data_IF_934035578935
#
_entry.id   IF_934035578935
#
_cell.length_a   1.000
_cell.length_b   1.000
_cell.length_c   1.000
_cell.angle_alpha   90.00
_cell.angle_beta   90.00
_cell.angle_gamma   90.00
#
_symmetry.space_group_name_H-M   'P 1'
#
loop_
_entity.id
_entity.type
_entity.pdbx_description
1 polymer ?
#
# COMPACT_ATOMS: atom_id res chain seq x y z
N UNK A 1 -2.87 -31.23 -20.34
CA UNK A 1 -1.82 -31.51 -19.25
C UNK A 1 -2.47 -30.93 -18.12
N UNK A 2 -3.21 -31.23 -17.22
CA UNK A 2 -3.52 -30.39 -15.93
C UNK A 2 -2.84 -30.86 -14.38
N UNK A 3 -1.93 -29.38 -14.65
CA UNK A 3 -1.37 -29.97 -13.18
C UNK A 3 -1.96 -29.27 -12.13
N UNK A 4 -2.74 -30.24 -11.21
CA UNK A 4 -3.15 -30.29 -10.09
C UNK A 4 -2.39 -29.37 -9.46
N UNK A 5 -2.91 -27.98 -8.44
CA UNK A 5 -2.05 -27.52 -7.82
C UNK A 5 -1.93 -28.23 -6.36
N UNK A 6 -0.70 -29.52 -5.93
CA UNK A 6 -1.09 -29.90 -4.37
C UNK A 6 -1.02 -28.91 -3.38
N UNK A 7 -2.18 -28.81 -3.06
CA UNK A 7 -2.30 -27.71 -1.86
C UNK A 7 -1.51 -28.42 -0.85
N UNK A 8 -0.16 -27.88 -0.09
CA UNK A 8 0.03 -28.42 1.09
C UNK A 8 -0.93 -27.96 2.40
N UNK A 9 -1.09 -28.92 2.81
CA UNK A 9 -1.80 -28.69 4.18
C UNK A 9 -1.07 -28.41 5.42
N UNK A 10 -1.32 -27.18 5.98
CA UNK A 10 -0.68 -26.52 7.03
C UNK A 10 -1.89 -26.68 8.23
N UNK A 11 -1.24 -27.42 8.79
CA UNK A 11 -2.56 -27.46 10.02
C UNK A 11 -3.41 -26.38 10.42
N UNK A 12 -4.44 -26.20 10.14
CA UNK A 12 -5.23 -24.76 10.74
C UNK A 12 -5.64 -25.48 12.09
N UNK A 13 -4.90 -24.44 13.17
CA UNK A 13 -5.53 -24.49 14.71
C UNK A 13 -6.62 -23.93 14.39
N UNK A 14 -7.79 -24.57 14.58
CA UNK A 14 -9.44 -23.93 14.45
C UNK A 14 -9.41 -23.74 15.97
N UNK A 15 -9.73 -22.19 16.19
CA UNK A 15 -10.58 -21.83 17.52
C UNK A 15 -11.85 -22.23 17.46
N UNK A 16 -12.88 -23.09 18.18
CA UNK A 16 -14.05 -23.12 17.96
C UNK A 16 -14.43 -22.33 19.33
N UNK A 17 -15.14 -21.27 18.78
CA UNK A 17 -16.00 -20.75 20.11
C UNK A 17 -17.31 -21.08 19.41
N UNK A 18 -18.27 -21.50 20.38
CA UNK A 18 -19.31 -22.04 20.00
C UNK A 18 -20.35 -20.50 20.09
N UNK A 19 -21.68 -20.44 18.72
CA UNK A 19 -22.67 -19.81 19.16
C UNK A 19 -22.85 -18.18 18.98
N UNK A 20 -22.66 -17.87 17.94
CA UNK A 20 -23.51 -16.63 17.28
C UNK A 20 -23.04 -16.59 15.85
N UNK A 21 -24.39 -16.39 15.20
CA UNK A 21 -24.08 -15.95 13.84
C UNK A 21 -23.80 -14.96 13.77
N UNK A 22 -22.38 -14.48 13.78
CA UNK A 22 -21.83 -13.62 13.22
C UNK A 22 -20.75 -14.01 11.40
N UNK A 23 -20.46 -13.10 10.98
CA UNK A 23 -19.78 -13.41 9.41
C UNK A 23 -18.38 -13.54 10.57
N UNK A 24 -18.03 -14.94 10.68
CA UNK A 24 -16.53 -15.33 11.60
C UNK A 24 -15.38 -15.06 10.28
N UNK A 25 -14.66 -13.84 10.80
CA UNK A 25 -13.20 -13.29 9.77
C UNK A 25 -12.43 -14.31 10.95
N UNK A 26 -11.92 -14.80 9.59
CA UNK A 26 -10.68 -16.63 9.65
C UNK A 26 -9.34 -16.14 9.25
N UNK A 27 -8.48 -16.40 9.83
CA UNK A 27 -6.89 -16.24 9.18
C UNK A 27 -6.18 -17.26 8.69
N UNK A 28 -5.63 -17.68 7.54
CA UNK A 28 -5.02 -18.54 7.71
C UNK A 28 -3.35 -18.60 7.02
N UNK A 29 -2.24 -18.84 7.11
CA UNK A 29 -1.22 -18.90 6.19
C UNK A 29 -1.01 -19.82 4.95
N UNK A 30 -1.10 -18.50 4.09
CA UNK A 30 -1.65 -19.21 2.63
C UNK A 30 -0.40 -19.33 1.98
N UNK A 31 1.05 -18.80 2.46
CA UNK A 31 2.02 -19.02 1.97
C UNK A 31 2.92 -19.15 2.99
N UNK A 32 4.44 -20.12 3.05
CA UNK A 32 5.59 -20.07 3.73
C UNK A 32 7.07 -20.05 2.78
N UNK A 33 7.83 -19.64 3.50
CA UNK A 33 8.80 -20.02 2.82
C UNK A 33 9.42 -21.31 3.44
N UNK A 34 10.31 -21.18 2.69
CA UNK A 34 11.36 -23.00 3.03
C UNK A 34 11.73 -23.38 4.24
N UNK A 35 11.63 -22.52 5.16
CA UNK A 35 12.12 -22.46 6.53
C UNK A 35 10.68 -22.27 7.62
N UNK A 36 9.74 -22.62 7.36
CA UNK A 36 8.49 -22.78 7.67
C UNK A 36 7.56 -21.54 7.75
N UNK A 37 8.41 -20.40 7.88
CA UNK A 37 7.95 -18.77 8.51
C UNK A 37 6.72 -18.68 7.46
N UNK A 38 5.48 -18.00 7.94
CA UNK A 38 4.91 -17.51 7.13
C UNK A 38 5.25 -16.09 6.07
N UNK A 39 5.05 -16.23 4.27
CA UNK A 39 4.80 -15.56 3.92
C UNK A 39 4.14 -14.83 3.28
N UNK A 40 2.22 -15.63 3.18
CA UNK A 40 1.03 -14.85 3.03
C UNK A 40 0.58 -15.13 4.17
N UNK A 41 -0.19 -14.13 4.84
CA UNK A 41 -1.32 -14.71 5.61
C UNK A 41 -2.50 -13.80 4.87
N UNK A 42 -3.45 -14.48 4.98
CA UNK A 42 -4.87 -13.92 4.53
C UNK A 42 -5.90 -13.98 5.16
N UNK A 43 -7.03 -12.82 5.44
CA UNK A 43 -8.04 -12.85 6.90
C UNK A 43 -9.00 -13.07 5.54
N UNK A 44 -10.07 -13.67 5.40
CA UNK A 44 -11.27 -13.93 4.78
C UNK A 44 -12.66 -14.34 5.84
N UNK A 45 -13.91 -13.81 5.02
CA UNK A 45 -15.08 -13.89 5.30
C UNK A 45 -15.67 -15.24 4.53
N UNK A 46 -16.41 -15.97 5.48
CA UNK A 46 -17.49 -17.01 5.24
C UNK A 46 -18.53 -16.90 4.93
N UNK A 47 -19.15 -16.96 3.72
CA UNK A 47 -21.15 -16.37 3.92
C UNK A 47 -21.20 -17.38 2.83
N UNK A 48 -21.59 -18.46 3.78
CA UNK A 48 -22.21 -19.96 3.23
C UNK A 48 -21.39 -20.47 2.59
N UNK A 49 -21.45 -20.62 1.37
CA UNK A 49 -20.15 -21.46 0.76
C UNK A 49 -19.19 -21.06 -0.17
N UNK A 50 -19.25 -19.13 -0.04
CA UNK A 50 -18.01 -17.86 -0.83
C UNK A 50 -16.92 -18.19 0.66
N UNK A 51 -15.70 -17.87 -0.14
CA UNK A 51 -15.22 -17.67 0.95
C UNK A 51 -14.56 -15.83 0.23
N UNK A 52 -14.79 -14.87 1.20
CA UNK A 52 -14.00 -13.61 0.72
C UNK A 52 -12.82 -13.10 1.27
N UNK A 53 -11.91 -12.78 0.49
CA UNK A 53 -10.80 -12.23 0.67
C UNK A 53 -10.68 -10.85 1.36
N UNK A 54 -10.69 -10.61 2.63
CA UNK A 54 -10.76 -8.98 2.86
C UNK A 54 -9.46 -8.27 3.29
N UNK A 55 -8.59 -9.00 3.59
CA UNK A 55 -7.28 -8.48 3.82
C UNK A 55 -6.30 -9.63 3.63
N UNK A 56 -5.00 -9.25 3.44
CA UNK A 56 -3.28 -9.55 3.10
C UNK A 56 -2.26 -9.08 3.47
N UNK A 57 -1.68 -9.41 4.64
CA UNK A 57 -0.32 -9.22 4.98
C UNK A 57 0.80 -10.13 4.19
N UNK A 58 1.47 -9.79 3.93
CA UNK A 58 3.35 -10.40 3.13
C UNK A 58 4.19 -10.28 4.30
N UNK A 59 4.76 -11.06 4.50
CA UNK A 59 6.18 -10.66 5.55
C UNK A 59 7.08 -11.69 4.47
N UNK A 60 8.40 -10.80 5.20
CA UNK A 60 9.69 -11.12 4.94
C UNK A 60 10.64 -12.35 5.30
N UNK A 61 11.55 -12.84 4.97
CA UNK A 61 11.78 -14.23 5.49
C UNK A 61 13.00 -14.22 7.22
N UNK A 62 13.35 -12.77 7.54
CA UNK A 62 13.38 -12.39 8.90
C UNK A 62 12.27 -12.04 9.92
N UNK A 63 10.83 -12.38 9.19
CA UNK A 63 9.84 -11.58 10.24
C UNK A 63 9.28 -10.58 10.35
N UNK A 64 10.01 -9.93 9.48
CA UNK A 64 9.16 -8.12 9.49
C UNK A 64 8.18 -8.69 8.20
N UNK A 65 6.71 -7.32 8.71
CA UNK A 65 6.10 -7.27 7.77
C UNK A 65 6.46 -6.54 6.31
N UNK A 66 6.48 -6.85 5.55
CA UNK A 66 6.29 -6.40 4.14
C UNK A 66 5.69 -5.10 3.47
N UNK A 67 4.26 -6.16 3.12
CA UNK A 67 3.42 -4.78 2.99
C UNK A 67 2.12 -5.70 3.85
N UNK A 68 0.95 -4.78 3.92
CA UNK A 68 -0.48 -5.24 4.20
C UNK A 68 -1.70 -4.09 3.41
N UNK A 69 -3.00 -4.69 3.40
CA UNK A 69 -3.96 -4.11 3.01
C UNK A 69 -5.03 -4.56 2.44
N UNK A 70 -6.35 -4.09 2.38
CA UNK A 70 -7.54 -4.56 2.08
C UNK A 70 -8.37 -5.02 0.53
N UNK A 71 -8.71 -5.79 0.60
CA UNK A 71 -9.65 -6.58 -0.65
C UNK A 71 -11.00 -6.14 -0.50
N UNK A 72 -11.33 -5.44 -1.77
CA UNK A 72 -13.08 -5.74 -2.09
C UNK A 72 -12.92 -6.80 -3.57
N UNK A 73 -13.93 -7.19 -3.94
CA UNK A 73 -14.04 -8.21 -4.91
C UNK A 73 -13.38 -9.03 -5.57
N UNK A 74 -11.59 -9.52 -4.55
CA UNK A 74 -10.64 -9.43 -4.96
C UNK A 74 -9.22 -8.69 -5.66
N UNK A 75 -9.60 -7.28 -5.61
CA UNK A 75 -8.90 -6.51 -5.87
C UNK A 75 -8.55 -5.92 -4.43
N UNK A 76 -6.83 -4.96 -4.80
CA UNK A 76 -6.68 -4.33 -3.84
C UNK A 76 -7.47 -3.03 -3.76
N UNK A 77 -8.18 -2.77 -2.23
CA UNK A 77 -8.94 -1.59 -2.54
C UNK A 77 -8.75 -1.17 -1.05
N UNK A 78 -8.69 0.05 -0.40
CA UNK A 78 -8.71 0.83 0.69
C UNK A 78 -6.90 0.78 1.10
N UNK A 79 -6.64 0.89 2.19
CA UNK A 79 -5.32 1.65 2.83
C UNK A 79 -4.23 0.22 2.52
N UNK A 80 -3.52 0.82 1.45
CA UNK A 80 -2.29 -0.48 2.25
C UNK A 80 -1.04 0.41 2.47
N UNK A 81 0.05 -0.69 3.02
CA UNK A 81 1.09 -0.03 3.84
C UNK A 81 2.11 -0.78 3.37
N UNK A 82 3.37 -0.29 3.50
CA UNK A 82 4.70 -0.74 3.20
C UNK A 82 5.98 -0.24 4.21
N UNK A 83 6.15 -1.72 4.69
CA UNK A 83 7.57 -1.69 5.28
C UNK A 83 9.42 -2.08 4.86
N UNK A 84 10.30 -1.64 5.07
CA UNK A 84 11.44 -2.26 4.19
C UNK A 84 11.60 -3.86 5.65
N UNK A 85 12.77 -4.34 5.08
CA UNK A 85 13.08 -5.11 5.42
C UNK A 85 13.94 -5.01 7.40
N UNK A 86 14.16 -4.26 7.81
CA UNK A 86 13.93 -3.52 9.00
C UNK A 86 12.72 -3.14 10.06
N UNK A 87 11.71 -3.40 9.23
CA UNK A 87 10.49 -3.10 9.77
C UNK A 87 10.15 -1.68 9.46
N UNK A 88 10.71 -0.88 9.09
CA UNK A 88 10.01 0.88 9.12
C UNK A 88 9.37 0.69 7.96
N UNK A 89 8.47 1.84 8.04
CA UNK A 89 7.17 2.21 6.84
C UNK A 89 8.13 3.05 5.96
N UNK A 90 7.99 2.95 5.04
CA UNK A 90 8.54 3.84 3.67
C UNK A 90 7.07 4.08 3.02
N UNK A 91 6.33 3.50 2.94
CA UNK A 91 4.84 4.32 1.73
C UNK A 91 3.64 3.56 2.77
N UNK A 92 2.64 4.40 2.15
CA UNK A 92 1.46 3.95 1.91
C UNK A 92 0.50 4.65 1.51
N UNK A 93 -0.68 4.42 0.43
CA UNK A 93 -1.69 4.39 -0.13
C UNK A 93 -2.49 3.96 0.04
N UNK A 94 -3.70 4.96 -0.96
CA UNK A 94 -4.83 4.41 -1.19
C UNK A 94 -5.35 3.74 -2.01
N UNK A 95 -6.15 2.40 -2.47
CA UNK A 95 -6.29 1.67 -3.55
C UNK A 95 -8.18 1.71 -3.94
N UNK A 96 -8.44 1.28 -4.92
CA UNK A 96 -9.95 1.67 -5.58
C UNK A 96 -9.87 0.63 -6.67
N UNK A 97 -10.40 -0.48 -6.51
CA UNK A 97 -10.49 -1.71 -7.80
C UNK A 97 -9.21 -1.78 -8.24
N UNK A 98 -8.21 -2.00 -7.57
CA UNK A 98 -6.88 -2.70 -7.64
C UNK A 98 -5.97 -1.34 -8.43
N UNK A 99 -6.80 0.32 -7.98
CA UNK A 99 -5.77 1.19 -9.09
C UNK A 99 -5.38 1.91 -7.50
N UNK A 100 -4.32 2.58 -7.75
CA UNK A 100 -3.70 3.65 -6.78
C UNK A 100 -4.90 5.13 -7.12
N UNK A 101 -5.45 5.13 -5.62
CA UNK A 101 -6.76 6.42 -5.62
C UNK A 101 -6.60 7.33 -4.86
N UNK A 102 -6.58 8.50 -4.98
CA UNK A 102 -6.68 9.53 -3.37
C UNK A 102 -5.12 9.60 -3.28
N UNK A 103 -4.67 9.70 -1.66
CA UNK A 103 -3.51 9.82 -1.46
C UNK A 103 -2.34 8.72 -1.48
N UNK A 104 -0.81 8.97 -1.78
CA UNK A 104 0.32 7.98 -1.08
C UNK A 104 1.33 9.07 -1.08
N UNK A 105 1.55 8.48 0.11
CA UNK A 105 2.72 8.68 1.09
C UNK A 105 4.10 7.80 0.98
N UNK A 106 5.34 8.64 0.80
CA UNK A 106 6.37 7.80 1.27
C UNK A 106 7.39 8.53 2.44
N UNK A 107 7.72 7.97 3.15
CA UNK A 107 8.31 8.46 4.23
C UNK A 107 9.99 8.25 4.25
N UNK A 108 10.94 9.26 4.83
CA UNK A 108 12.54 8.44 5.16
C UNK A 108 11.87 7.62 6.03
N UNK A 109 13.44 7.01 6.24
CA UNK A 109 13.72 6.09 7.43
C UNK A 109 13.67 6.35 8.98
N UNK A 110 13.75 7.94 9.05
CA UNK A 110 13.47 8.85 10.57
C UNK A 110 11.76 8.12 10.90
N UNK A 111 11.51 8.05 9.81
CA UNK A 111 9.31 8.21 9.62
C UNK A 111 9.10 9.38 9.34
N UNK A 112 9.60 10.02 8.98
CA UNK A 112 9.30 11.49 8.20
C UNK A 112 8.75 11.85 7.24
N UNK A 113 7.97 12.44 6.54
CA UNK A 113 6.89 12.18 5.13
C UNK A 113 8.39 13.20 4.25
N UNK A 114 8.62 11.88 3.29
CA UNK A 114 9.06 11.96 1.87
C UNK A 114 8.98 13.23 0.84
N UNK A 115 7.73 12.39 0.70
CA UNK A 115 6.72 13.04 -0.30
C UNK A 115 5.58 12.14 -0.44
N UNK A 116 4.53 13.26 -0.95
CA UNK A 116 3.14 13.09 -0.84
C UNK A 116 2.63 13.15 -2.57
N UNK A 117 1.74 12.38 -3.19
CA UNK A 117 1.34 12.59 -4.28
C UNK A 117 -0.06 12.03 -4.31
N UNK A 118 -1.10 12.73 -5.28
CA UNK A 118 -2.55 12.26 -5.29
C UNK A 118 -2.76 11.75 -6.60
N UNK A 119 -3.73 10.57 -6.64
CA UNK A 119 -3.93 9.73 -7.57
C UNK A 119 -4.97 9.43 -7.98
N UNK A 120 -5.08 9.90 -9.19
CA UNK A 120 -6.97 9.25 -9.90
C UNK A 120 -7.02 8.12 -11.10
N UNK A 121 -7.19 6.40 -10.45
CA UNK A 121 -7.43 5.74 -10.83
C UNK A 121 -6.14 4.84 -11.33
N UNK A 122 -4.93 5.35 -10.92
CA UNK A 122 -3.43 4.98 -11.10
C UNK A 122 -2.51 6.35 -11.86
N UNK A 123 -2.90 6.97 -12.35
CA UNK A 123 -2.18 8.37 -12.77
C UNK A 123 -2.35 9.40 -11.91
N UNK A 124 -0.89 10.16 -11.89
CA UNK A 124 -1.12 11.13 -10.90
C UNK A 124 -1.90 12.37 -11.06
N UNK A 125 -2.93 12.50 -10.51
CA UNK A 125 -3.55 13.71 -10.81
C UNK A 125 -3.74 15.15 -9.58
N UNK A 126 -3.65 15.99 -9.16
CA UNK A 126 -3.51 16.61 -7.80
C UNK A 126 -2.28 16.83 -7.49
N UNK A 127 -2.10 17.56 -6.13
CA UNK A 127 -1.60 18.41 -5.49
C UNK A 127 0.16 16.67 -5.30
N UNK A 128 1.38 17.06 -5.51
CA UNK A 128 2.54 16.71 -5.25
C UNK A 128 3.39 17.71 -4.29
N UNK A 129 3.65 16.86 -3.73
CA UNK A 129 4.91 17.73 -1.82
C UNK A 129 5.76 16.48 -1.93
N UNK A 130 7.48 17.21 -1.91
CA UNK A 130 8.39 16.58 -1.78
C UNK A 130 9.03 17.38 -0.36
N UNK A 131 9.61 16.47 0.11
CA UNK A 131 9.95 17.45 2.03
C UNK A 131 11.35 16.76 1.71
N UNK A 132 12.65 17.74 2.28
CA UNK A 132 13.80 17.48 2.87
C UNK A 132 13.22 16.84 4.10
N UNK A 133 14.78 16.02 4.92
CA UNK A 133 14.17 15.36 5.87
C UNK A 133 13.90 16.19 7.82
N UNK A 134 14.36 17.57 7.03
CA UNK A 134 14.14 18.33 8.56
C UNK A 134 12.86 18.76 8.04
N UNK A 135 11.91 18.29 7.07
CA UNK A 135 10.07 18.67 6.97
C UNK A 135 10.11 19.33 6.54
N UNK A 136 10.78 20.48 5.68
CA UNK A 136 10.88 21.71 4.70
C UNK A 136 10.51 21.40 3.52
N UNK A 137 9.94 22.01 2.60
CA UNK A 137 9.76 21.74 1.56
C UNK A 137 10.86 21.92 0.65
N UNK A 138 10.80 21.12 -0.01
CA UNK A 138 12.23 20.73 -1.15
C UNK A 138 11.18 21.12 -2.61
N UNK A 139 10.03 20.50 -3.29
CA UNK A 139 9.58 20.46 -4.49
C UNK A 139 7.58 20.57 -4.08
N UNK A 140 7.17 21.37 -4.64
CA UNK A 140 5.71 21.35 -4.87
C UNK A 140 5.06 21.99 -5.97
N UNK A 141 4.09 21.38 -6.76
CA UNK A 141 3.15 21.81 -7.28
C UNK A 141 1.66 20.71 -7.78
N UNK A 142 1.62 20.68 -9.06
CA UNK A 142 0.55 19.67 -9.11
C UNK A 142 0.37 18.89 -10.87
N UNK A 143 0.52 17.51 -10.32
CA UNK A 143 -0.14 16.89 -11.91
C UNK A 143 -2.01 16.69 -12.53
N UNK A 144 -1.85 17.54 -13.57
CA UNK A 144 -3.35 16.79 -14.37
C UNK A 144 -2.64 15.81 -15.31
N UNK A 145 -3.61 14.35 -15.38
CA UNK A 145 -3.51 13.36 -15.98
C UNK A 145 -1.73 12.85 -16.37
N UNK A 146 -1.21 12.80 -15.59
CA UNK A 146 -0.04 11.93 -15.34
C UNK A 146 1.24 13.33 -15.90
N UNK A 147 1.02 14.37 -16.62
CA UNK A 147 1.70 15.85 -16.53
C UNK A 147 2.03 16.67 -15.27
N UNK A 148 3.02 17.12 -15.67
CA UNK A 148 3.01 18.60 -14.37
C UNK A 148 2.68 19.65 -14.96
N UNK A 149 1.18 20.44 -14.09
CA UNK A 149 0.21 21.59 -14.82
C UNK A 149 0.59 22.30 -13.48
N UNK A 150 0.74 23.93 -14.70
CA UNK A 150 0.44 25.25 -13.61
C UNK A 150 2.38 25.18 -12.96
N UNK A 151 1.76 25.98 -11.97
CA UNK A 151 3.35 26.52 -11.16
C UNK A 151 3.94 25.28 -10.45
N UNK A 152 5.32 25.09 -10.62
CA UNK A 152 6.33 24.11 -9.77
C UNK A 152 6.81 24.92 -9.23
N UNK A 153 7.63 24.65 -7.73
CA UNK A 153 7.86 25.84 -7.01
C UNK A 153 9.52 24.74 -6.73
N UNK A 154 10.28 25.18 -6.48
CA UNK A 154 11.56 24.40 -6.07
C UNK A 154 12.56 24.98 -5.39
N UNK A 155 12.46 24.34 -3.68
CA UNK A 155 13.15 25.47 -2.65
C UNK A 155 14.98 24.84 -2.80
N UNK A 156 15.31 25.81 -1.86
CA UNK A 156 16.90 25.12 -1.50
C UNK A 156 16.77 24.94 0.03
N UNK A 157 18.09 23.94 0.55
CA UNK A 157 18.17 23.44 1.71
C UNK A 157 17.94 25.02 2.91
N UNK A 158 18.25 26.09 2.54
CA UNK A 158 18.44 27.31 3.12
C UNK A 158 16.70 27.93 3.24
N UNK A 159 15.81 27.09 2.59
CA UNK A 159 14.34 27.54 2.39
C UNK A 159 14.16 28.53 1.90
N UNK A 160 15.16 29.02 0.41
CA UNK A 160 14.40 30.12 -0.04
C UNK A 160 14.23 29.79 -1.42
N UNK A 161 13.33 30.29 -2.19
CA UNK A 161 13.00 29.28 -3.68
C UNK A 161 14.13 29.31 -4.61
N UNK A 162 14.72 28.57 -5.03
CA UNK A 162 15.81 28.40 -5.89
C UNK A 162 15.08 28.65 -7.72
N UNK A 163 14.02 28.02 -8.15
CA UNK A 163 13.26 28.21 -9.17
C UNK A 163 11.85 27.53 -8.88
N UNK A 164 11.23 28.90 -10.20
CA UNK A 164 9.54 28.43 -10.31
C UNK A 164 9.52 28.35 -11.87
N UNK A 165 8.56 27.10 -11.99
CA UNK A 165 8.66 26.47 -13.75
C UNK A 165 6.95 26.57 -13.84
N UNK A 166 6.71 27.18 -14.99
CA UNK A 166 5.31 26.89 -15.35
C UNK A 166 5.36 25.74 -16.30
N UNK A 167 4.26 24.47 -16.11
CA UNK A 167 4.05 23.49 -16.82
C UNK A 167 2.44 23.88 -17.87
N UNK A 168 2.28 23.05 -18.95
CA UNK A 168 0.97 22.58 -19.46
C UNK A 168 0.12 24.52 -19.90
N UNK A 169 1.12 25.22 -20.14
CA UNK A 169 0.07 26.73 -20.36
C UNK A 169 0.49 26.23 -21.90
N UNK A 170 -0.38 25.76 -22.82
CA UNK A 170 -0.61 26.20 -24.34
C UNK A 170 -0.72 27.64 -24.80
N UNK A 171 0.77 28.24 -24.79
CA UNK A 171 0.62 29.65 -25.85
C UNK A 171 -0.88 29.12 -26.63
#
# INVERSE_FOLDING_TARGET
MNQSLKMKQVPVLLIFLSGFIFPQTREFVEETYDDGMPKIITIFKQSGNTIIITKRSYWYNNGQKQKEGTYKHGLWNGKWTYWNKRGIRYAEGQFKDGKLHGVYNWYYDSGKKFKQEEFINGVRHGKSVQWFEDGWKQIEGEYVDGKRFGKWIFYNEDRTVDVEKLFGEEI
#
